data_IF_668020531638
#
_entry.id   IF_668020531638
#
_cell.length_a   1.000
_cell.length_b   1.000
_cell.length_c   1.000
_cell.angle_alpha   90.00
_cell.angle_beta   90.00
_cell.angle_gamma   90.00
#
_symmetry.space_group_name_H-M   'P 1'
#
loop_
_entity.id
_entity.type
_entity.pdbx_description
1 polymer ?
#
# COMPACT_ATOMS: atom_id res chain seq x y z
N UNK A 1 21.22 -3.96 -31.19
CA UNK A 1 21.23 -4.69 -30.30
C UNK A 1 20.55 -3.57 -29.67
N UNK A 2 18.65 -3.93 -29.14
CA UNK A 2 18.11 -3.13 -28.82
C UNK A 2 18.72 -3.23 -26.94
N UNK A 3 18.49 -1.73 -26.91
CA UNK A 3 19.34 -1.38 -24.98
C UNK A 3 18.12 -2.14 -23.89
N UNK A 4 18.35 -2.84 -23.47
CA UNK A 4 17.41 -3.42 -22.68
C UNK A 4 17.93 -3.03 -21.17
N UNK A 5 18.09 -2.11 -20.93
CA UNK A 5 18.36 -1.85 -19.67
C UNK A 5 17.91 -0.36 -18.74
N UNK A 6 16.44 -0.24 -19.60
CA UNK A 6 15.27 0.47 -19.11
C UNK A 6 13.96 -0.13 -18.78
N UNK A 7 13.62 -0.59 -17.40
CA UNK A 7 12.09 -1.24 -17.53
C UNK A 7 11.20 -0.28 -18.24
N UNK A 8 10.63 -0.60 -19.11
CA UNK A 8 9.30 -0.51 -19.88
C UNK A 8 8.86 0.47 -18.28
N UNK A 9 7.97 1.51 -18.84
CA UNK A 9 6.63 1.99 -18.03
C UNK A 9 5.61 1.35 -17.81
N UNK A 10 5.25 0.27 -18.59
CA UNK A 10 4.24 -0.78 -18.38
C UNK A 10 4.67 -1.65 -17.32
N UNK A 11 6.12 -1.84 -17.14
CA UNK A 11 6.43 -2.66 -16.69
C UNK A 11 6.72 -2.23 -15.07
N UNK A 12 6.94 -1.43 -14.77
CA UNK A 12 7.33 -0.15 -13.96
C UNK A 12 6.00 -0.06 -13.12
N UNK A 13 4.89 0.14 -13.73
CA UNK A 13 3.72 0.63 -13.77
C UNK A 13 2.51 -1.12 -12.85
N UNK A 14 2.84 -1.84 -13.69
CA UNK A 14 2.32 -3.42 -12.94
C UNK A 14 3.13 -3.85 -12.24
N UNK A 15 4.28 -3.55 -11.46
CA UNK A 15 5.04 -3.56 -10.36
C UNK A 15 4.54 -2.81 -9.27
N UNK A 16 4.11 -1.87 -9.32
CA UNK A 16 3.65 -1.15 -8.57
C UNK A 16 2.42 -0.88 -8.20
N UNK A 17 1.85 -1.69 -9.01
CA UNK A 17 0.05 -2.06 -8.89
C UNK A 17 0.43 -3.37 -7.88
N UNK A 18 1.02 -4.32 -8.33
CA UNK A 18 0.85 -5.40 -7.77
C UNK A 18 1.47 -5.24 -6.25
N UNK A 19 2.41 -3.88 -5.94
CA UNK A 19 2.72 -4.22 -4.74
C UNK A 19 2.00 -3.16 -3.86
N UNK A 20 0.89 -2.39 -4.56
CA UNK A 20 0.06 -1.78 -3.88
C UNK A 20 -1.05 -2.58 -3.30
N UNK A 21 -1.68 -3.48 -4.31
CA UNK A 21 -2.85 -4.36 -3.85
C UNK A 21 -2.27 -5.48 -3.02
N UNK A 22 -1.31 -5.78 -3.09
CA UNK A 22 -0.75 -7.01 -1.99
C UNK A 22 -0.72 -6.23 -0.72
N UNK A 23 -0.13 -4.59 -0.89
CA UNK A 23 -0.25 -3.91 0.52
C UNK A 23 -1.32 -3.48 0.84
N UNK A 24 -2.69 -3.24 -0.02
CA UNK A 24 -4.22 -3.58 0.34
C UNK A 24 -4.30 -4.68 1.15
N UNK A 25 -3.73 -6.01 1.00
CA UNK A 25 -4.65 -7.13 1.15
C UNK A 25 -4.23 -7.06 3.11
N UNK A 26 -2.93 -6.99 3.07
CA UNK A 26 -1.96 -6.52 4.56
C UNK A 26 -2.71 -5.70 5.41
N UNK A 27 -3.38 -4.46 4.80
CA UNK A 27 -3.86 -3.45 5.67
C UNK A 27 -5.67 -3.82 5.74
N UNK A 28 -6.21 -4.43 4.77
CA UNK A 28 -7.35 -5.29 5.42
C UNK A 28 -7.43 -6.29 6.61
N UNK A 29 -6.10 -7.05 6.41
CA UNK A 29 -5.64 -8.35 7.60
C UNK A 29 -6.00 -7.32 8.72
N UNK A 30 -4.84 -6.75 8.44
CA UNK A 30 -4.63 -5.62 9.64
C UNK A 30 -5.72 -5.02 10.40
N UNK A 31 -6.77 -4.23 9.22
CA UNK A 31 -8.09 -3.77 10.00
C UNK A 31 -9.21 -4.49 10.60
N UNK A 32 -9.23 -5.74 10.22
CA UNK A 32 -9.97 -6.80 10.64
C UNK A 32 -9.71 -7.37 11.67
N UNK A 33 -8.19 -7.41 12.06
CA UNK A 33 -7.96 -8.06 13.06
C UNK A 33 -7.75 -7.12 14.42
N UNK A 34 -7.98 -5.88 14.51
CA UNK A 34 -8.13 -4.66 14.63
C UNK A 34 -9.46 -4.08 15.36
N UNK A 35 -10.66 -5.09 14.65
CA UNK A 35 -12.11 -4.69 15.13
C UNK A 35 -12.38 -3.34 14.02
N UNK A 36 -11.90 -2.73 13.07
CA UNK A 36 -12.44 -1.82 12.47
C UNK A 36 -13.32 -2.04 11.49
N UNK A 37 -14.10 -1.30 11.07
CA UNK A 37 -15.87 -1.32 10.42
C UNK A 37 -14.92 -1.34 8.86
N UNK A 38 -14.07 -0.15 8.79
CA UNK A 38 -13.78 0.14 7.49
C UNK A 38 -12.50 0.18 7.42
N UNK A 39 -11.28 0.58 6.50
CA UNK A 39 -10.04 0.02 6.13
C UNK A 39 -9.93 1.81 6.65
N UNK A 40 -9.05 2.05 8.02
CA UNK A 40 -8.14 3.04 8.30
C UNK A 40 -7.53 3.63 7.52
N UNK A 41 -6.82 4.23 7.24
CA UNK A 41 -6.03 5.58 6.87
C UNK A 41 -4.46 4.78 7.83
N UNK A 42 -4.90 4.41 9.35
CA UNK A 42 -3.48 3.47 10.03
C UNK A 42 -3.43 2.36 9.56
N UNK A 43 -4.18 1.61 9.37
CA UNK A 43 -4.41 0.05 8.71
C UNK A 43 -3.48 0.05 7.03
N UNK A 44 -3.84 1.46 6.01
CA UNK A 44 -3.27 1.51 4.91
C UNK A 44 -1.99 1.70 5.13
N UNK A 45 -1.22 2.78 5.80
CA UNK A 45 -0.10 3.24 6.18
C UNK A 45 0.38 2.08 6.70
N UNK A 46 -0.06 1.22 7.78
CA UNK A 46 0.73 0.23 8.17
C UNK A 46 1.15 -1.05 6.94
N UNK A 47 0.07 -1.47 6.05
CA UNK A 47 0.06 -2.21 5.24
C UNK A 47 1.00 -1.61 4.09
N UNK A 48 1.21 -0.53 3.61
CA UNK A 48 2.29 0.06 2.82
C UNK A 48 4.10 -0.19 3.86
N UNK A 49 4.03 0.50 4.92
CA UNK A 49 5.25 -0.16 5.64
C UNK A 49 5.11 -1.50 5.47
N UNK A 50 4.56 -2.40 5.81
CA UNK A 50 4.81 -3.85 5.76
C UNK A 50 5.38 -4.20 4.19
N UNK A 51 5.07 -3.75 3.65
CA UNK A 51 4.99 -4.18 1.88
C UNK A 51 6.60 -4.10 1.63
N UNK A 52 6.45 -2.64 1.73
CA UNK A 52 7.76 -1.73 1.67
C UNK A 52 9.06 -2.54 2.43
N UNK A 53 8.98 -3.05 3.81
CA UNK A 53 10.14 -3.72 4.67
C UNK A 53 10.17 -5.35 4.28
N UNK A 54 9.13 -5.66 3.85
CA UNK A 54 8.89 -7.25 4.02
C UNK A 54 8.91 -7.53 2.11
N UNK A 55 9.43 -8.31 2.15
CA UNK A 55 9.61 -8.84 0.17
C UNK A 55 8.51 -9.57 0.02
N UNK A 56 7.72 -9.48 -0.97
CA UNK A 56 7.04 -11.13 -1.82
C UNK A 56 7.84 -11.98 -1.48
N UNK A 57 7.46 -12.92 -1.01
CA UNK A 57 7.44 -14.27 -2.06
C UNK A 57 7.57 -14.77 -3.17
N UNK A 58 8.19 -15.35 -4.06
CA UNK A 58 7.84 -15.41 -4.94
C UNK A 58 6.55 -15.96 -5.65
N UNK A 59 6.41 -16.96 -4.94
CA UNK A 59 4.20 -17.01 -5.44
C UNK A 59 3.46 -16.16 -4.92
N UNK A 60 3.86 -15.25 -4.12
CA UNK A 60 3.25 -13.95 -4.03
C UNK A 60 3.16 -12.90 -4.96
N UNK A 61 4.61 -12.98 -5.93
CA UNK A 61 4.81 -11.90 -6.78
C UNK A 61 4.13 -12.46 -8.27
N UNK A 62 4.27 -13.78 -8.27
CA UNK A 62 3.35 -14.06 -9.62
C UNK A 62 2.00 -14.15 -9.25
N UNK A 63 1.54 -14.32 -8.62
CA UNK A 63 -0.05 -14.04 -7.93
C UNK A 63 -0.41 -12.28 -8.45
N UNK A 64 0.34 -11.04 -7.55
CA UNK A 64 0.07 -10.35 -7.97
C UNK A 64 0.65 -9.42 -9.04
N UNK A 65 1.35 -10.04 -9.65
CA UNK A 65 1.57 -9.68 -10.92
C UNK A 65 0.70 -9.74 -11.98
N UNK A 66 0.16 -11.28 -11.93
CA UNK A 66 -1.05 -11.45 -12.98
C UNK A 66 -2.42 -10.74 -12.70
N UNK A 67 -2.27 -10.34 -11.36
CA UNK A 67 -3.56 -9.47 -11.13
C UNK A 67 -3.40 -8.02 -11.76
N UNK A 68 -2.05 -7.71 -11.57
CA UNK A 68 -1.82 -6.47 -11.85
C UNK A 68 -1.96 -6.38 -13.77
N UNK A 69 -2.10 -7.25 -14.11
CA UNK A 69 -1.85 -7.60 -15.92
C UNK A 69 -3.32 -7.11 -16.18
N UNK A 70 -4.36 -7.79 -15.07
CA UNK A 70 -5.88 -8.22 -15.09
C UNK A 70 -6.09 -7.09 -15.34
N UNK A 71 -6.22 -6.11 -14.45
CA UNK A 71 -6.15 -4.61 -13.99
C UNK A 71 -5.60 -3.66 -14.85
N UNK A 72 -4.57 -3.94 -15.85
CA UNK A 72 -3.91 -3.01 -16.63
C UNK A 72 -4.63 -3.30 -18.36
N UNK A 73 -5.00 -5.02 -18.81
CA UNK A 73 -4.96 -5.00 -19.84
C UNK A 73 -6.64 -5.91 -20.21
N UNK A 74 -7.06 -6.14 -18.56
CA UNK A 74 -8.34 -6.73 -18.55
C UNK A 74 -9.82 -6.04 -19.35
N UNK A 75 -10.07 -6.65 -20.54
CA UNK A 75 -11.38 -6.03 -21.23
C UNK A 75 -12.48 -5.54 -19.75
N UNK A 76 -12.56 -4.04 -19.60
CA UNK A 76 -13.51 -3.49 -18.67
C UNK A 76 -14.71 -4.21 -19.53
N UNK A 77 -15.66 -4.93 -18.62
CA UNK A 77 -17.10 -5.62 -19.13
C UNK A 77 -17.56 -3.88 -17.71
N UNK A 78 -17.89 -3.13 -19.32
CA UNK A 78 -19.20 -1.91 -18.23
C UNK A 78 -20.24 -2.53 -17.79
N UNK A 79 -19.96 -2.98 -16.48
CA UNK A 79 -21.06 -2.26 -15.37
C UNK A 79 -20.85 -0.87 -15.24
N UNK A 80 -22.26 -0.29 -16.46
CA UNK A 80 -22.13 0.67 -15.76
C UNK A 80 -23.21 1.33 -14.77
N UNK A 81 -22.26 1.15 -13.41
CA UNK A 81 -22.57 1.29 -12.13
C UNK A 81 -22.88 2.85 -11.98
N UNK A 82 -23.98 3.21 -12.40
CA UNK A 82 -24.73 4.57 -12.38
C UNK A 82 -24.09 5.55 -10.58
N UNK A 83 -22.93 5.62 -10.79
CA UNK A 83 -22.56 6.68 -9.49
C UNK A 83 -22.71 7.94 -9.35
N UNK A 84 -24.50 7.91 -9.18
CA UNK A 84 -24.79 8.79 -8.27
C UNK A 84 -24.64 8.25 -6.79
N UNK A 85 -23.70 8.39 -5.86
CA UNK A 85 -24.03 8.07 -4.60
C UNK A 85 -22.74 9.92 -4.23
N UNK A 86 -23.42 10.60 -3.67
CA UNK A 86 -22.69 11.81 -2.80
C UNK A 86 -21.51 11.33 -1.99
N UNK A 87 -20.15 11.08 -2.90
CA UNK A 87 -19.21 12.00 -2.34
C UNK A 87 -19.34 12.80 -1.31
N UNK A 88 -20.23 12.57 -0.61
CA UNK A 88 -20.02 13.86 0.66
C UNK A 88 -17.84 13.60 0.65
N UNK A 89 -17.47 14.77 0.15
CA UNK A 89 -16.21 15.39 0.81
C UNK A 89 -16.59 15.76 1.93
N UNK A 90 -15.63 14.73 2.82
CA UNK A 90 -15.47 14.84 3.74
C UNK A 90 -14.30 15.69 3.60
N UNK A 91 -14.47 16.77 3.82
CA UNK A 91 -14.25 18.13 4.15
C UNK A 91 -12.46 17.57 5.15
N UNK A 92 -11.47 18.24 4.38
CA UNK A 92 -10.44 17.43 5.12
C UNK A 92 -10.42 18.23 6.36
N UNK A 93 -11.40 17.92 7.84
CA UNK A 93 -11.05 18.24 9.04
C UNK A 93 -9.42 18.62 9.15
N UNK A 94 -8.57 19.58 9.32
CA UNK A 94 -7.78 20.21 9.72
C UNK A 94 -7.49 18.97 10.95
N UNK A 95 -6.52 17.87 10.85
CA UNK A 95 -6.66 16.68 12.10
C UNK A 95 -5.29 17.02 12.83
N UNK A 96 -5.51 17.17 14.09
CA UNK A 96 -4.46 17.34 14.16
C UNK A 96 -3.24 16.38 14.33
N UNK A 97 -2.10 16.79 14.30
CA UNK A 97 -1.00 16.05 13.98
C UNK A 97 -0.75 15.01 14.86
N UNK A 98 -0.42 13.77 14.70
CA UNK A 98 -1.03 12.31 15.62
C UNK A 98 -0.04 11.12 14.91
N UNK A 99 0.45 10.63 15.79
CA UNK A 99 0.75 8.99 15.45
C UNK A 99 -0.32 7.80 14.87
N UNK A 100 0.28 6.95 13.74
CA UNK A 100 0.26 5.89 13.38
C UNK A 100 -0.88 5.55 14.76
N UNK A 101 -1.70 4.35 14.35
CA UNK A 101 -1.98 3.12 15.84
C UNK A 101 -1.45 2.06 14.94
N UNK A 102 -0.86 1.56 15.96
CA UNK A 102 -0.68 0.02 15.77
C UNK A 102 -1.72 -1.15 16.34
N UNK A 103 -1.22 -1.89 14.65
CA UNK A 103 -2.45 -3.20 15.68
C UNK A 103 -2.09 -3.98 16.92
N UNK A 104 -3.53 -4.68 17.55
CA UNK A 104 -2.64 -4.75 18.84
C UNK A 104 -2.79 -6.64 18.81
N UNK A 105 -3.39 -7.13 17.41
CA UNK A 105 -3.63 -8.71 17.16
C UNK A 105 -1.91 -9.42 17.58
N UNK A 106 -1.79 -10.60 17.84
CA UNK A 106 -0.28 -11.17 18.23
C UNK A 106 0.00 -12.08 17.33
N UNK A 107 -1.25 -12.06 16.09
CA UNK A 107 -0.53 -13.07 14.65
C UNK A 107 0.17 -12.71 14.01
N UNK A 108 1.05 -13.29 13.15
CA UNK A 108 2.70 -13.41 12.94
C UNK A 108 2.36 -11.81 11.84
N UNK A 109 1.73 -11.64 11.08
CA UNK A 109 1.08 -10.55 10.33
C UNK A 109 1.01 -9.22 11.23
N UNK A 110 0.63 -9.65 12.28
CA UNK A 110 0.12 -8.30 12.62
C UNK A 110 1.29 -7.61 13.76
N UNK A 111 2.37 -8.78 14.58
CA UNK A 111 3.60 -8.63 15.10
C UNK A 111 4.64 -8.06 13.81
N UNK A 112 4.41 -8.60 13.16
CA UNK A 112 5.87 -8.26 12.14
C UNK A 112 5.49 -6.89 11.44
N UNK A 113 3.76 -6.43 11.20
CA UNK A 113 3.51 -4.79 10.89
C UNK A 113 4.14 -4.13 12.30
N UNK A 114 3.69 -4.59 13.29
CA UNK A 114 4.59 -3.49 14.31
C UNK A 114 5.97 -3.18 14.37
N UNK A 115 6.63 -4.67 13.83
CA UNK A 115 8.04 -4.14 13.78
C UNK A 115 8.75 -3.36 12.59
N UNK A 116 7.98 -3.56 11.40
CA UNK A 116 8.42 -2.65 10.48
C UNK A 116 8.08 -0.81 11.00
N UNK A 117 6.73 -0.64 11.40
CA UNK A 117 6.67 0.55 11.88
C UNK A 117 7.58 1.01 12.80
N UNK A 118 7.99 0.27 13.54
CA UNK A 118 8.85 0.50 14.75
C UNK A 118 10.47 0.78 14.38
N UNK A 119 10.85 0.37 13.24
CA UNK A 119 11.67 0.28 12.38
C UNK A 119 12.07 0.73 11.34
N UNK A 120 11.16 1.88 10.78
CA UNK A 120 10.33 2.12 9.52
C UNK A 120 11.45 4.05 9.36
N UNK A 121 11.94 4.10 10.37
CA UNK A 121 12.57 6.08 11.04
C UNK A 121 13.98 5.46 10.53
N UNK A 122 14.59 4.36 10.09
CA UNK A 122 15.59 3.67 9.79
C UNK A 122 16.10 2.72 8.82
N UNK A 123 14.88 2.36 8.30
CA UNK A 123 14.69 1.83 6.98
C UNK A 123 15.49 2.42 5.79
N UNK A 124 16.37 2.41 4.94
CA UNK A 124 17.12 2.86 3.62
C UNK A 124 16.23 2.14 2.85
N UNK A 125 16.08 2.90 1.77
CA UNK A 125 16.08 2.24 0.22
C UNK A 125 17.35 2.76 -0.75
N UNK A 126 17.61 1.38 -1.59
CA UNK A 126 18.63 1.90 -2.50
C UNK A 126 18.30 1.46 -3.69
N UNK A 127 17.00 0.74 -4.13
CA UNK A 127 16.47 0.76 -5.54
C UNK A 127 15.47 2.03 -6.28
N UNK A 128 16.12 2.23 -6.99
CA UNK A 128 15.05 3.21 -7.45
C UNK A 128 13.28 3.15 -7.32
N UNK A 129 12.99 2.09 -7.20
CA UNK A 129 11.29 1.52 -6.76
C UNK A 129 11.25 1.55 -5.79
N UNK A 130 11.69 1.30 -4.68
CA UNK A 130 11.52 1.11 -3.51
C UNK A 130 12.05 2.62 -2.79
N UNK A 131 12.77 3.61 -3.65
CA UNK A 131 12.95 4.98 -2.68
C UNK A 131 11.73 5.38 -3.33
N UNK A 132 10.98 5.41 -4.78
CA UNK A 132 10.15 5.82 -5.26
C UNK A 132 8.75 5.26 -3.95
N UNK A 133 8.77 4.14 -3.56
CA UNK A 133 7.98 3.75 -2.89
C UNK A 133 7.64 4.58 -1.84
N UNK A 134 9.13 4.57 -0.72
CA UNK A 134 9.14 5.23 0.32
C UNK A 134 8.99 6.66 0.29
N UNK A 135 9.33 7.16 -0.58
CA UNK A 135 8.79 8.95 -0.65
C UNK A 135 7.49 9.03 -0.90
N UNK A 136 6.61 7.92 -1.53
CA UNK A 136 5.29 8.20 -1.99
C UNK A 136 4.59 8.13 -0.36
N UNK A 137 5.11 6.68 0.62
CA UNK A 137 4.51 7.04 1.74
C UNK A 137 4.90 7.96 3.27
N UNK A 138 6.16 8.26 2.70
CA UNK A 138 6.42 9.83 3.64
C UNK A 138 6.06 10.55 3.30
N UNK A 139 5.48 11.27 1.97
CA UNK A 139 4.67 12.29 1.60
C UNK A 139 3.08 11.87 1.78
N UNK A 140 2.51 11.26 1.71
CA UNK A 140 0.79 11.28 2.23
C UNK A 140 0.88 10.73 3.42
N UNK A 141 1.62 10.45 4.79
CA UNK A 141 1.96 10.68 6.38
C UNK A 141 2.06 12.16 6.04
N UNK A 142 2.84 13.18 5.71
CA UNK A 142 3.04 14.39 5.90
C UNK A 142 1.51 15.07 5.45
N UNK A 143 1.59 14.54 4.49
CA UNK A 143 -0.05 15.63 3.90
C UNK A 143 -1.26 15.09 4.81
N UNK A 144 -1.49 13.95 5.38
CA UNK A 144 -2.35 13.80 6.22
C UNK A 144 -2.03 14.04 7.61
N UNK A 145 -1.46 14.43 7.84
CA UNK A 145 -0.51 14.73 9.54
C UNK A 145 0.19 13.72 10.42
N UNK A 146 0.07 12.71 9.66
CA UNK A 146 0.24 11.25 10.73
C UNK A 146 2.03 10.95 10.51
N UNK A 147 2.48 10.30 12.15
CA UNK A 147 3.59 10.26 12.22
C UNK A 147 3.65 8.31 12.16
N UNK A 148 5.04 8.12 11.66
CA UNK A 148 5.67 6.73 11.83
C UNK A 148 6.44 6.74 12.89
#
# INVERSE_FOLDING_TARGET
MEDTSNPDIGQIMQIFIAQMDSAMEVSKVVSEHSGEKELSADSVITGLVYRLMTPMSQDEVNEYMEKADEILNGESEEEDEDMTEDMEEEIIVDKEPRKVKHPVCNCDICMKSRICLLNYHSYETYEPLSTMFNDAIKKSCMESKIYI
#
